data_IF_931858179986
#
_entry.id   IF_931858179986
#
_cell.length_a   1.000
_cell.length_b   1.000
_cell.length_c   1.000
_cell.angle_alpha   90.00
_cell.angle_beta   90.00
_cell.angle_gamma   90.00
#
_symmetry.space_group_name_H-M   'P 1'
#
loop_
_entity.id
_entity.type
_entity.pdbx_description
1 polymer ?
#
# COMPACT_ATOMS: atom_id res chain seq x y z
N UNK A 1 -43.89 22.25 -22.69
CA UNK A 1 -44.23 20.93 -23.21
C UNK A 1 -42.96 20.83 -23.95
N UNK A 2 -42.41 20.13 -23.79
CA UNK A 2 -41.25 20.05 -24.45
C UNK A 2 -41.46 18.25 -25.39
N UNK A 3 -41.42 18.65 -26.44
CA UNK A 3 -41.22 17.22 -27.61
C UNK A 3 -39.99 16.16 -27.50
N UNK A 4 -40.44 15.13 -27.49
CA UNK A 4 -39.16 14.26 -27.46
C UNK A 4 -39.08 14.42 -29.08
N UNK A 5 -37.36 14.76 -28.91
CA UNK A 5 -36.91 14.42 -30.25
C UNK A 5 -36.54 12.88 -30.99
N UNK A 6 -36.44 12.72 -31.68
CA UNK A 6 -36.65 11.88 -32.42
C UNK A 6 -35.28 11.37 -32.99
N UNK A 7 -34.87 10.18 -32.93
CA UNK A 7 -33.33 9.77 -33.11
C UNK A 7 -32.73 10.32 -34.29
N UNK A 8 -31.80 10.87 -34.47
CA UNK A 8 -31.40 11.54 -35.71
C UNK A 8 -30.76 9.97 -36.46
N UNK A 9 -30.62 9.78 -37.66
CA UNK A 9 -30.01 8.13 -38.39
C UNK A 9 -28.23 8.15 -38.29
N UNK A 10 -28.13 9.37 -38.00
CA UNK A 10 -26.32 10.11 -37.96
C UNK A 10 -25.98 10.20 -37.24
N UNK A 11 -26.61 10.03 -35.50
CA UNK A 11 -26.33 10.26 -34.35
C UNK A 11 -25.68 8.81 -34.45
N UNK A 12 -24.10 9.41 -34.41
CA UNK A 12 -22.67 8.67 -33.77
C UNK A 12 -23.33 7.99 -32.79
N UNK A 13 -23.28 6.36 -32.27
CA UNK A 13 -23.35 5.88 -30.97
C UNK A 13 -22.07 6.12 -30.43
N UNK A 14 -21.91 7.20 -29.73
CA UNK A 14 -20.99 7.34 -28.78
C UNK A 14 -20.67 6.23 -28.11
N UNK A 15 -19.79 5.45 -28.38
CA UNK A 15 -19.26 3.88 -27.58
C UNK A 15 -19.03 4.03 -25.92
N UNK A 16 -19.91 4.41 -25.17
CA UNK A 16 -20.21 4.90 -23.92
C UNK A 16 -19.92 3.46 -23.14
N UNK A 17 -20.96 2.17 -23.65
CA UNK A 17 -20.43 1.23 -23.32
C UNK A 17 -19.30 0.09 -23.76
N UNK A 18 -18.82 0.62 -24.17
CA UNK A 18 -17.14 0.47 -24.75
C UNK A 18 -16.01 1.14 -23.57
N UNK A 19 -16.03 2.28 -23.44
CA UNK A 19 -15.83 3.16 -22.39
C UNK A 19 -16.03 2.09 -20.89
N UNK A 20 -17.10 2.01 -20.70
CA UNK A 20 -17.21 1.12 -19.31
C UNK A 20 -16.31 -0.07 -18.89
N UNK A 21 -16.92 -0.79 -20.12
CA UNK A 21 -15.81 -2.16 -19.89
C UNK A 21 -13.99 -1.78 -20.23
N UNK A 22 -13.73 -0.70 -20.88
CA UNK A 22 -12.12 -0.31 -20.88
C UNK A 22 -11.90 0.50 -19.81
N UNK A 23 -12.75 1.02 -18.89
CA UNK A 23 -12.56 2.05 -17.91
C UNK A 23 -12.05 0.98 -16.72
N UNK A 24 -13.13 -0.19 -17.11
CA UNK A 24 -12.83 -1.21 -15.89
C UNK A 24 -12.00 -1.94 -15.85
N UNK A 25 -11.53 -2.06 -17.29
CA UNK A 25 -9.76 -3.17 -17.18
C UNK A 25 -8.48 -2.08 -17.22
N UNK A 26 -8.80 -0.47 -16.82
CA UNK A 26 -7.82 0.65 -16.54
C UNK A 26 -7.76 0.89 -15.27
N UNK A 27 -8.84 0.59 -14.58
CA UNK A 27 -9.13 0.65 -12.93
C UNK A 27 -8.42 -0.71 -12.20
N UNK A 28 -9.04 -2.18 -12.70
CA UNK A 28 -8.54 -3.08 -12.33
C UNK A 28 -6.73 -3.38 -12.45
N UNK A 29 -6.04 -2.62 -13.54
CA UNK A 29 -4.66 -2.39 -14.15
C UNK A 29 -4.30 -1.39 -13.00
N UNK A 30 -4.74 -0.53 -13.10
CA UNK A 30 -4.20 1.24 -11.94
C UNK A 30 -4.74 0.43 -10.13
N UNK A 31 -5.05 -0.44 -10.50
CA UNK A 31 -5.26 -1.10 -8.84
C UNK A 31 -3.85 -1.46 -8.06
N UNK A 32 -3.87 -3.24 -10.01
CA UNK A 32 -2.97 -3.50 -9.44
C UNK A 32 -1.68 -3.01 -9.15
N UNK A 33 -1.36 -2.07 -10.41
CA UNK A 33 -0.03 -1.06 -10.06
C UNK A 33 0.28 -0.24 -8.41
N UNK A 34 -0.82 0.47 -8.42
CA UNK A 34 -0.84 1.12 -7.29
C UNK A 34 -0.46 0.45 -5.98
N UNK A 35 -0.83 -0.87 -5.74
CA UNK A 35 -1.04 -2.09 -4.85
C UNK A 35 0.42 -1.80 -4.75
N UNK A 36 1.07 -2.57 -5.66
CA UNK A 36 2.90 -2.99 -6.10
C UNK A 36 3.41 -1.69 -5.52
N UNK A 37 3.42 -0.24 -6.30
CA UNK A 37 4.11 0.47 -5.60
C UNK A 37 3.82 1.02 -4.23
N UNK A 38 2.57 0.81 -3.80
CA UNK A 38 2.24 0.87 -1.95
C UNK A 38 2.73 0.42 -1.33
N UNK A 39 3.27 -0.99 -1.71
CA UNK A 39 4.19 -2.36 -0.82
C UNK A 39 5.63 -1.19 -0.60
N UNK A 40 6.40 -1.06 -2.07
CA UNK A 40 7.30 -0.38 -2.09
C UNK A 40 7.87 0.83 -1.29
N UNK A 41 6.76 1.75 -1.27
CA UNK A 41 6.58 2.96 -0.67
C UNK A 41 6.17 2.97 0.87
N UNK A 42 5.77 1.98 1.68
CA UNK A 42 5.71 1.09 2.68
C UNK A 42 7.10 0.82 3.28
N UNK A 43 7.61 -0.19 2.22
CA UNK A 43 8.97 -0.94 2.78
C UNK A 43 9.80 0.02 2.70
N UNK A 44 9.72 1.51 1.98
CA UNK A 44 11.28 2.28 2.41
C UNK A 44 10.89 3.15 3.54
N UNK A 45 9.73 3.26 4.19
CA UNK A 45 9.42 4.27 5.37
C UNK A 45 10.00 3.62 6.66
N UNK A 46 9.10 1.98 6.53
CA UNK A 46 9.84 1.32 7.44
C UNK A 46 11.60 1.14 7.59
N UNK A 47 12.25 1.40 6.76
CA UNK A 47 13.86 0.60 6.39
C UNK A 47 13.92 2.32 6.93
N UNK A 48 13.76 3.46 6.49
CA UNK A 48 14.24 4.81 7.18
C UNK A 48 13.61 4.96 8.84
N UNK A 49 12.76 4.39 9.21
CA UNK A 49 12.15 4.57 10.41
C UNK A 49 12.65 3.84 11.57
N UNK A 50 13.74 2.49 10.47
CA UNK A 50 14.49 1.37 11.12
C UNK A 50 15.68 2.12 11.46
N UNK A 51 15.92 2.63 10.61
CA UNK A 51 17.46 3.77 10.57
C UNK A 51 17.60 4.69 11.20
N UNK A 52 16.40 5.41 10.98
CA UNK A 52 16.32 6.39 12.37
C UNK A 52 16.75 6.09 13.79
N UNK A 53 15.39 5.33 14.18
CA UNK A 53 15.43 4.31 15.39
C UNK A 53 17.12 4.35 16.04
N UNK A 54 17.60 3.20 14.73
CA UNK A 54 19.02 2.37 15.11
C UNK A 54 20.22 3.74 14.98
N UNK A 55 20.03 4.32 14.82
CA UNK A 55 21.05 6.05 14.36
C UNK A 55 20.85 6.75 16.04
N UNK A 56 19.54 6.69 16.56
CA UNK A 56 19.42 7.55 17.22
C UNK A 56 19.89 6.93 18.86
N UNK A 57 19.09 5.28 18.74
CA UNK A 57 19.72 4.63 20.01
C UNK A 57 21.17 4.55 19.83
N UNK A 58 21.93 4.53 19.19
CA UNK A 58 23.53 4.30 19.20
C UNK A 58 23.67 5.85 19.86
N UNK A 59 23.30 6.88 19.02
CA UNK A 59 23.49 8.32 19.76
C UNK A 59 23.78 8.40 20.69
N UNK A 60 22.31 8.06 21.50
CA UNK A 60 21.71 8.49 22.71
C UNK A 60 23.06 7.47 23.86
N UNK A 61 23.37 6.04 23.17
CA UNK A 61 24.15 5.34 24.58
C UNK A 61 25.41 5.56 24.38
N UNK A 62 26.20 6.09 23.68
CA UNK A 62 27.34 7.00 23.37
C UNK A 62 27.06 8.29 24.09
N UNK A 63 26.37 8.80 24.21
CA UNK A 63 25.79 10.18 24.76
C UNK A 63 26.05 10.11 26.32
N UNK A 64 25.28 9.07 26.84
CA UNK A 64 25.08 8.53 27.88
C UNK A 64 26.82 7.64 28.34
N UNK A 65 27.91 7.68 27.68
CA UNK A 65 28.93 6.80 27.77
C UNK A 65 29.01 5.71 28.30
N UNK A 66 28.03 4.94 27.36
CA UNK A 66 27.82 3.60 27.73
C UNK A 66 28.50 2.92 26.87
N UNK A 67 28.98 1.14 27.38
CA UNK A 67 30.01 0.19 26.80
C UNK A 67 29.15 0.62 25.23
N UNK A 68 30.10 0.76 24.61
CA UNK A 68 29.78 0.59 23.16
C UNK A 68 29.46 -0.90 22.59
N UNK A 69 29.93 -1.85 23.11
CA UNK A 69 29.04 -3.35 22.72
C UNK A 69 27.55 -3.09 23.43
N UNK A 70 27.22 -2.76 24.29
CA UNK A 70 25.78 -3.03 25.21
C UNK A 70 24.98 -2.21 23.99
N UNK A 71 25.58 -0.72 23.73
CA UNK A 71 24.77 0.08 23.13
C UNK A 71 24.42 -0.39 21.70
N UNK A 72 25.69 -1.09 20.66
CA UNK A 72 25.58 -1.64 19.82
C UNK A 72 24.29 -3.04 19.47
N UNK A 73 24.66 -3.94 20.35
CA UNK A 73 23.56 -4.88 20.80
C UNK A 73 21.95 -4.23 21.26
N UNK A 74 21.82 -3.19 21.84
CA UNK A 74 20.31 -1.92 22.21
C UNK A 74 19.94 -2.11 20.72
N UNK A 75 21.19 -1.52 19.70
CA UNK A 75 20.52 -0.67 18.56
C UNK A 75 19.62 -1.57 17.85
N UNK A 76 20.95 -3.36 17.45
CA UNK A 76 20.73 -4.05 16.70
C UNK A 76 19.02 -4.40 17.29
N UNK A 77 19.03 -4.88 18.47
CA UNK A 77 17.91 -5.73 18.99
C UNK A 77 16.38 -4.59 18.76
N UNK A 78 16.68 -3.78 18.90
CA UNK A 78 15.05 -2.22 18.42
C UNK A 78 15.50 -2.08 17.38
N UNK A 79 16.23 -1.74 16.33
CA UNK A 79 16.08 -1.90 14.98
C UNK A 79 15.49 -2.95 14.58
N UNK A 80 16.24 -3.97 14.88
CA UNK A 80 15.31 -5.44 14.21
C UNK A 80 14.14 -5.77 15.00
N UNK A 81 13.96 -5.36 15.90
CA UNK A 81 12.08 -5.91 16.60
C UNK A 81 11.39 -4.91 15.73
N UNK A 82 11.50 -3.35 15.41
CA UNK A 82 11.11 -1.93 14.41
C UNK A 82 10.57 -2.82 13.12
N UNK A 83 11.84 -3.20 12.18
CA UNK A 83 11.47 -4.06 11.45
C UNK A 83 10.85 -5.02 10.88
N UNK A 84 10.95 -6.01 12.24
CA UNK A 84 10.39 -7.13 12.23
C UNK A 84 8.69 -6.78 12.07
N UNK A 85 8.26 -5.68 13.43
CA UNK A 85 7.04 -5.38 13.33
C UNK A 85 6.83 -4.35 11.91
N UNK A 86 7.25 -3.41 11.68
CA UNK A 86 6.99 -2.98 10.36
C UNK A 86 6.83 -4.04 8.94
N UNK A 87 6.98 -4.90 8.88
CA UNK A 87 7.27 -5.85 7.44
C UNK A 87 6.13 -6.88 7.81
N UNK A 88 5.73 -7.06 9.33
CA UNK A 88 4.70 -7.74 9.75
C UNK A 88 3.29 -7.02 9.34
N UNK A 89 3.15 -5.68 9.73
CA UNK A 89 2.15 -4.84 9.50
C UNK A 89 1.60 -4.78 8.04
N UNK A 90 3.14 -4.45 7.17
CA UNK A 90 2.95 -4.67 5.72
C UNK A 90 2.28 -5.74 4.97
N UNK A 91 2.85 -7.04 5.46
CA UNK A 91 2.41 -8.57 5.48
C UNK A 91 1.00 -8.73 5.37
N UNK A 92 0.52 -8.36 6.87
CA UNK A 92 -1.19 -8.10 7.37
C UNK A 92 -2.41 -7.27 6.36
N UNK A 93 -1.16 -6.05 6.51
CA UNK A 93 -2.36 -5.08 5.16
C UNK A 93 -2.32 -5.87 4.13
N UNK A 94 -1.63 -6.09 3.06
CA UNK A 94 -1.47 -7.04 1.87
C UNK A 94 -2.48 -8.32 1.89
N UNK A 95 -2.61 -8.92 3.02
CA UNK A 95 -3.17 -10.42 3.66
C UNK A 95 -4.82 -9.99 3.42
N UNK A 96 -5.30 -8.76 4.84
CA UNK A 96 -6.68 -8.56 4.43
C UNK A 96 -7.45 -8.32 3.27
N UNK A 97 -6.27 -7.28 2.44
CA UNK A 97 -6.79 -7.08 1.27
C UNK A 97 -7.31 -8.09 0.87
N UNK A 98 -6.61 -9.37 0.46
CA UNK A 98 -7.17 -10.76 -0.41
C UNK A 98 -8.21 -11.29 0.51
N UNK A 99 -7.84 -11.07 1.76
CA UNK A 99 -8.96 -11.91 2.39
C UNK A 99 -10.91 -11.23 2.51
N UNK A 100 -10.69 -9.42 2.36
CA UNK A 100 -12.15 -9.29 2.58
C UNK A 100 -12.14 -9.18 0.87
N UNK A 101 -11.72 -9.47 -0.50
CA UNK A 101 -11.89 -9.91 -1.94
C UNK A 101 -12.43 -10.99 -1.84
N UNK A 102 -11.66 -12.46 -0.62
CA UNK A 102 -12.40 -13.36 -0.57
C UNK A 102 -13.71 -13.42 -0.23
N UNK A 103 -13.86 -12.63 0.97
CA UNK A 103 -14.90 -12.79 1.97
C UNK A 103 -15.80 -11.97 0.72
N UNK A 104 -15.97 -11.26 0.43
CA UNK A 104 -17.07 -10.08 -0.27
C UNK A 104 -17.91 -11.01 -1.65
N UNK A 105 -16.79 -12.09 -2.60
CA UNK A 105 -17.17 -12.91 -3.56
C UNK A 105 -18.00 -14.40 -2.73
N UNK A 106 -17.42 -14.90 -1.25
CA UNK A 106 -18.76 -15.53 -1.43
C UNK A 106 -19.92 -15.10 -0.76
N UNK A 107 -20.04 -13.66 0.24
CA UNK A 107 -21.42 -13.46 0.21
C UNK A 107 -21.98 -12.72 -0.67
N UNK A 108 -21.79 -12.72 -2.26
CA UNK A 108 -21.98 -12.59 -3.33
C UNK A 108 -22.81 -13.42 -4.18
N UNK A 109 -22.13 -14.69 -3.82
CA UNK A 109 -22.58 -16.23 -4.26
C UNK A 109 -23.89 -16.43 -3.07
#
# INVERSE_FOLDING_TARGET
MRRPSLPNPDQFKLRLAADEDLERIIEARVAERCEAESIRWRFRLVTIETAMVGALVTAAGLALEQPTMLVLRAAVIVAGSCLASGILLIGLSAWSSKLLIRWTRWRAR
#
